data_IF_417887960333
#
_entry.id   IF_417887960333
#
_cell.length_a   1.000
_cell.length_b   1.000
_cell.length_c   1.000
_cell.angle_alpha   90.00
_cell.angle_beta   90.00
_cell.angle_gamma   90.00
#
_symmetry.space_group_name_H-M   'P 1'
#
loop_
_entity.id
_entity.type
_entity.pdbx_description
1 polymer ?
#
# COMPACT_ATOMS: atom_id res chain seq x y z
N UNK A 1 4.98 -53.74 9.09
CA UNK A 1 5.11 -52.95 9.47
C UNK A 1 5.81 -52.23 8.96
N UNK A 2 5.23 -51.54 7.55
CA UNK A 2 5.88 -50.26 6.81
C UNK A 2 5.18 -48.68 7.38
N UNK A 3 6.26 -48.04 7.38
CA UNK A 3 6.06 -46.51 8.07
C UNK A 3 6.28 -45.49 6.94
N UNK A 4 5.11 -44.66 6.83
CA UNK A 4 5.54 -43.26 6.37
C UNK A 4 5.75 -43.11 4.52
N UNK A 5 5.05 -43.20 4.20
CA UNK A 5 5.19 -42.21 2.48
C UNK A 5 4.43 -41.22 2.68
N UNK A 6 5.52 -39.84 1.83
CA UNK A 6 5.61 -38.73 1.84
C UNK A 6 3.95 -38.05 1.15
N UNK A 7 3.44 -37.30 2.09
CA UNK A 7 2.19 -36.68 2.11
C UNK A 7 3.16 -35.18 1.20
N UNK A 8 2.61 -35.30 -0.11
CA UNK A 8 1.71 -34.25 -0.85
C UNK A 8 2.94 -32.95 -0.54
N UNK A 9 3.17 -32.54 -1.68
CA UNK A 9 4.02 -31.60 -2.54
C UNK A 9 2.77 -30.88 -3.18
N UNK A 10 2.17 -29.82 -2.46
CA UNK A 10 0.99 -28.89 -3.10
C UNK A 10 1.64 -27.74 -3.70
N UNK A 11 2.45 -27.59 -4.89
CA UNK A 11 3.02 -26.71 -5.21
C UNK A 11 1.49 -25.78 -5.88
N UNK A 12 0.84 -25.00 -5.19
CA UNK A 12 0.13 -23.80 -5.35
C UNK A 12 0.16 -23.01 -6.22
N UNK A 13 0.73 -23.03 -7.96
CA UNK A 13 0.90 -22.34 -8.61
C UNK A 13 -0.12 -21.39 -9.07
N UNK A 14 0.26 -19.82 -8.24
CA UNK A 14 -0.98 -18.81 -8.31
C UNK A 14 -1.16 -18.23 -10.01
N UNK A 15 -2.03 -18.07 -10.32
CA UNK A 15 -1.90 -17.53 -11.58
C UNK A 15 -1.20 -15.82 -11.27
N UNK A 16 -0.89 -15.78 -12.87
CA UNK A 16 -0.25 -14.55 -13.24
C UNK A 16 -0.89 -13.32 -13.61
N UNK A 17 -1.96 -12.99 -12.04
CA UNK A 17 -2.64 -11.67 -12.80
C UNK A 17 -1.63 -10.37 -11.99
N UNK A 18 -1.26 -9.63 -12.71
CA UNK A 18 -0.29 -8.45 -12.57
C UNK A 18 0.33 -8.35 -10.77
N UNK A 19 1.24 -8.97 -10.64
CA UNK A 19 1.76 -8.78 -9.11
C UNK A 19 2.10 -7.19 -9.06
N UNK A 20 1.38 -6.74 -8.92
CA UNK A 20 1.74 -5.07 -8.35
C UNK A 20 2.69 -5.03 -7.42
N UNK A 21 4.18 -4.77 -7.50
CA UNK A 21 5.14 -4.39 -6.81
C UNK A 21 4.67 -5.15 -5.08
N UNK A 22 4.73 -6.04 -4.77
CA UNK A 22 4.33 -6.24 -3.33
C UNK A 22 5.19 -6.45 -2.31
N UNK A 23 6.34 -6.19 -2.95
CA UNK A 23 7.52 -5.84 -1.67
C UNK A 23 8.25 -4.58 -2.00
N UNK A 24 6.75 -3.76 -2.14
CA UNK A 24 7.16 -2.24 -1.86
C UNK A 24 6.16 -1.63 -0.74
N UNK A 25 6.57 -1.40 0.63
CA UNK A 25 5.32 -1.04 1.34
C UNK A 25 4.30 -0.01 1.42
N UNK A 26 3.18 0.04 1.36
CA UNK A 26 2.44 0.83 1.22
C UNK A 26 2.38 1.28 2.50
N UNK A 27 2.02 2.59 2.59
CA UNK A 27 1.54 3.87 3.86
C UNK A 27 0.61 4.53 3.72
N UNK A 28 -0.37 4.62 4.52
CA UNK A 28 -1.90 5.20 4.72
C UNK A 28 -1.86 6.17 5.41
N UNK A 29 -2.01 7.47 4.94
CA UNK A 29 -2.63 8.50 5.64
C UNK A 29 -4.27 8.87 5.50
N UNK A 30 -4.71 9.13 6.93
CA UNK A 30 -5.90 9.77 7.50
C UNK A 30 -6.36 10.62 6.85
N UNK A 31 -7.36 11.22 6.50
CA UNK A 31 -7.73 12.55 6.43
C UNK A 31 -9.17 13.00 6.75
N UNK A 32 -9.76 11.93 7.66
CA UNK A 32 -10.56 11.98 8.30
C UNK A 32 -11.73 11.97 7.66
N UNK A 33 -11.53 11.33 6.60
CA UNK A 33 -12.97 11.70 5.31
C UNK A 33 -12.14 10.48 4.51
N UNK A 34 -11.12 9.77 4.63
CA UNK A 34 -10.81 8.89 3.81
C UNK A 34 -8.78 8.85 4.00
N UNK A 35 -8.76 7.58 3.20
CA UNK A 35 -7.23 7.43 3.49
C UNK A 35 -6.72 7.66 1.67
N UNK A 36 -5.61 7.82 1.91
CA UNK A 36 -4.65 8.20 1.01
C UNK A 36 -3.65 7.10 1.10
N UNK A 37 -3.39 6.63 -0.10
CA UNK A 37 -2.72 5.21 -0.20
C UNK A 37 -1.42 5.53 -1.06
N UNK A 38 -0.29 5.48 -0.35
CA UNK A 38 1.55 5.86 -0.82
C UNK A 38 1.88 4.96 -1.18
N UNK A 39 2.37 4.03 -2.12
CA UNK A 39 3.48 3.48 -2.16
C UNK A 39 4.49 4.14 -1.70
N UNK A 40 5.65 3.29 -0.75
CA UNK A 40 6.89 4.40 -0.05
C UNK A 40 8.36 3.66 -0.12
N UNK A 41 8.85 4.02 -0.55
CA UNK A 41 10.07 3.62 -0.65
C UNK A 41 11.17 3.38 0.51
N UNK A 42 11.43 2.27 0.87
CA UNK A 42 12.10 2.56 2.08
C UNK A 42 13.79 2.44 1.85
N UNK A 43 14.64 2.97 2.30
CA UNK A 43 16.34 2.77 2.41
C UNK A 43 16.95 2.56 3.59
N UNK A 44 17.66 1.36 3.84
CA UNK A 44 18.71 1.09 5.10
C UNK A 44 19.48 2.68 5.43
N UNK A 45 19.41 3.08 6.21
CA UNK A 45 20.18 3.93 6.39
C UNK A 45 21.16 3.48 7.38
N UNK A 46 23.07 3.00 7.26
CA UNK A 46 23.32 1.84 7.87
C UNK A 46 23.95 3.30 9.01
N UNK A 47 24.08 4.53 8.96
CA UNK A 47 24.31 5.32 10.46
C UNK A 47 23.41 5.22 11.14
N UNK A 48 22.07 5.05 10.70
CA UNK A 48 20.86 5.03 11.69
C UNK A 48 20.76 3.82 12.15
N UNK A 49 21.06 3.26 12.02
CA UNK A 49 20.54 1.16 12.09
C UNK A 49 19.02 0.84 11.96
N UNK A 50 18.60 1.61 11.17
CA UNK A 50 17.28 1.21 10.45
C UNK A 50 16.52 1.98 9.22
N UNK A 51 15.61 1.20 8.32
CA UNK A 51 14.97 1.54 7.23
C UNK A 51 14.41 2.68 7.45
N UNK A 52 14.83 3.98 6.96
CA UNK A 52 13.86 5.05 6.97
C UNK A 52 12.95 5.54 5.32
N UNK A 53 11.80 6.54 4.96
CA UNK A 53 10.77 6.03 3.82
C UNK A 53 11.73 7.96 2.94
N UNK A 54 12.24 7.23 1.94
CA UNK A 54 13.07 8.11 1.31
C UNK A 54 11.94 8.63 0.24
N UNK A 55 10.97 7.65 -0.37
CA UNK A 55 9.94 8.37 -1.08
C UNK A 55 8.38 7.97 -0.83
N UNK A 56 8.08 8.65 -1.48
CA UNK A 56 6.10 8.54 -1.17
C UNK A 56 5.43 8.87 -2.64
N UNK A 57 4.86 7.99 -3.41
CA UNK A 57 4.06 7.91 -4.40
C UNK A 57 2.74 7.60 -4.26
N UNK A 58 1.67 8.77 -4.62
CA UNK A 58 0.26 8.42 -4.35
C UNK A 58 -0.31 7.36 -5.71
N UNK A 59 -0.44 6.28 -5.07
CA UNK A 59 -1.26 5.03 -5.71
C UNK A 59 -2.57 4.96 -5.78
N UNK A 60 -3.36 5.43 -4.88
CA UNK A 60 -4.91 5.28 -4.44
C UNK A 60 -5.69 5.83 -3.47
N UNK A 61 -6.82 5.78 -3.43
CA UNK A 61 -7.65 6.07 -2.23
C UNK A 61 -8.71 4.88 -2.17
N UNK A 62 -8.66 5.33 -0.63
CA UNK A 62 -9.25 4.10 0.20
C UNK A 62 -10.53 4.91 1.05
N UNK A 63 -11.69 3.98 1.25
CA UNK A 63 -12.81 4.32 3.00
C UNK A 63 -13.50 5.35 1.99
N UNK A 64 -13.35 6.46 0.85
CA UNK A 64 -13.65 8.07 0.07
C UNK A 64 -15.01 8.20 0.81
N UNK A 65 -15.27 8.84 2.10
CA UNK A 65 -16.19 9.65 2.14
C UNK A 65 -16.82 10.91 1.89
N UNK A 66 -15.91 11.71 1.22
CA UNK A 66 -15.70 12.89 1.25
C UNK A 66 -14.24 13.07 0.18
N UNK A 67 -14.69 13.61 -1.10
CA UNK A 67 -13.81 14.64 -2.44
C UNK A 67 -13.03 15.59 -2.05
N UNK A 68 -13.74 16.32 -1.51
CA UNK A 68 -13.75 17.98 -1.15
C UNK A 68 -12.50 17.60 -0.21
N UNK A 69 -12.69 17.17 0.87
CA UNK A 69 -11.71 16.67 2.07
C UNK A 69 -10.40 16.19 1.69
N UNK A 70 -10.37 15.05 0.49
CA UNK A 70 -9.33 14.28 0.27
C UNK A 70 -8.81 15.58 -0.92
N UNK A 71 -9.22 16.44 -1.72
CA UNK A 71 -8.09 17.42 -2.18
C UNK A 71 -7.95 18.41 -2.00
N UNK A 72 -8.50 19.08 -0.02
CA UNK A 72 -7.87 19.79 0.02
C UNK A 72 -6.49 18.94 0.89
N UNK A 73 -6.66 17.84 1.74
CA UNK A 73 -5.60 17.09 1.92
C UNK A 73 -4.57 17.08 1.15
N UNK A 74 -4.75 16.79 -0.15
CA UNK A 74 -3.95 16.38 -1.35
C UNK A 74 -2.96 17.85 -1.57
N UNK A 75 -4.03 18.52 -1.39
CA UNK A 75 -3.34 20.28 -1.57
C UNK A 75 -2.67 20.63 -0.51
N UNK A 76 -2.66 20.46 1.07
CA UNK A 76 -2.05 20.16 1.69
C UNK A 76 -0.86 19.54 1.54
N UNK A 77 -0.88 18.58 0.94
CA UNK A 77 0.45 17.73 0.82
C UNK A 77 1.50 17.90 0.03
N UNK A 78 0.79 18.92 -0.76
CA UNK A 78 1.82 19.42 -2.19
C UNK A 78 1.48 18.40 -3.58
N UNK A 79 0.23 17.65 -3.31
CA UNK A 79 0.29 16.87 -4.69
C UNK A 79 -0.69 17.50 -5.16
N UNK A 80 -0.73 17.48 -6.86
CA UNK A 80 -1.80 17.39 -7.69
C UNK A 80 -3.17 17.06 -7.77
N UNK A 81 -4.10 17.93 -7.33
CA UNK A 81 -5.63 17.52 -7.05
C UNK A 81 -5.79 16.73 -8.14
N UNK A 82 -5.10 16.91 -9.73
CA UNK A 82 -5.20 15.95 -10.97
C UNK A 82 -4.86 13.86 -10.47
N UNK A 83 -4.61 14.02 -9.28
CA UNK A 83 -4.62 12.20 -9.28
C UNK A 83 -5.47 11.60 -8.72
N UNK A 84 -7.00 12.70 -8.18
CA UNK A 84 -8.03 12.06 -8.06
C UNK A 84 -9.05 12.01 -9.04
N UNK A 85 -8.39 12.08 -10.58
CA UNK A 85 -9.29 11.58 -11.45
C UNK A 85 -8.42 10.10 -11.85
N UNK A 86 -7.40 9.91 -11.85
CA UNK A 86 -6.55 8.86 -12.35
C UNK A 86 -6.59 8.03 -11.66
N UNK A 87 -6.40 7.56 -10.33
CA UNK A 87 -5.96 6.76 -9.41
C UNK A 87 -7.19 5.82 -9.12
N UNK A 88 -7.09 4.63 -8.93
CA UNK A 88 -8.66 3.71 -8.51
C UNK A 88 -8.56 3.68 -7.07
N UNK A 89 -9.40 2.89 -6.42
CA UNK A 89 -9.58 3.35 -5.15
C UNK A 89 -9.02 1.57 -4.76
N UNK A 90 -8.57 1.17 -4.00
CA UNK A 90 -8.03 0.46 -3.81
C UNK A 90 -9.11 0.07 -1.55
N UNK A 91 -9.43 -1.88 -1.98
CA UNK A 91 -10.00 -1.82 -0.47
C UNK A 91 -9.57 -2.09 0.73
N UNK A 92 -10.02 -1.75 1.53
CA UNK A 92 -8.85 -1.93 2.49
C UNK A 92 -8.40 -3.00 3.53
N UNK A 93 -8.97 -4.20 2.95
CA UNK A 93 -8.67 -5.19 2.96
C UNK A 93 -6.72 -5.34 2.57
N UNK A 94 -6.76 -4.93 1.68
CA UNK A 94 -5.42 -4.61 1.52
C UNK A 94 -4.51 -3.46 1.42
N UNK A 95 -4.49 -2.99 2.61
CA UNK A 95 -3.84 -1.85 3.18
C UNK A 95 -3.85 -2.15 4.43
N UNK A 96 -1.79 -1.59 4.63
CA UNK A 96 -1.73 -1.36 5.97
C UNK A 96 -1.88 -0.58 7.39
N UNK A 97 -2.79 -0.94 8.09
CA UNK A 97 -3.15 -0.24 9.01
C UNK A 97 -2.56 1.31 9.34
N UNK A 98 -3.75 2.24 9.49
CA UNK A 98 -3.21 3.64 9.72
C UNK A 98 -2.20 3.79 10.95
N UNK A 99 -1.00 3.85 10.28
CA UNK A 99 0.27 4.66 12.00
C UNK A 99 -0.32 5.74 12.34
N UNK A 100 -1.05 6.15 12.98
CA UNK A 100 -1.36 7.51 14.17
C UNK A 100 -0.15 8.03 14.51
#
# INVERSE_FOLDING_TARGET
MSTLVHSRLEAGESPAGSRIDSERPLSVADTGAGLLVYRVETEYRRHLDRRVTVARELVGFSDVSDWSVIRDALRARGHGVGATTHLPEIPLSELPEPRA
#
